data_IF_975615870452
#
_entry.id   IF_975615870452
#
_cell.length_a   1.000
_cell.length_b   1.000
_cell.length_c   1.000
_cell.angle_alpha   90.00
_cell.angle_beta   90.00
_cell.angle_gamma   90.00
#
_symmetry.space_group_name_H-M   'P 1'
#
loop_
_entity.id
_entity.type
_entity.pdbx_description
1 polymer ?
#
# COMPACT_ATOMS: atom_id res chain seq x y z
N UNK A 1 -39.68 -20.05 -35.61
CA UNK A 1 -38.76 -19.05 -34.92
C UNK A 1 -37.66 -19.37 -34.98
N UNK A 2 -36.44 -19.11 -36.02
CA UNK A 2 -35.42 -19.37 -36.48
C UNK A 2 -34.32 -19.03 -35.33
N UNK A 3 -34.31 -18.94 -34.19
CA UNK A 3 -32.78 -18.82 -33.53
C UNK A 3 -31.75 -18.88 -34.11
N UNK A 4 -31.44 -17.66 -34.87
CA UNK A 4 -29.86 -17.26 -35.28
C UNK A 4 -29.15 -17.26 -34.34
N UNK A 5 -27.78 -18.17 -34.37
CA UNK A 5 -26.66 -18.84 -33.55
C UNK A 5 -25.85 -17.65 -34.11
N UNK A 6 -25.86 -16.68 -33.18
CA UNK A 6 -24.39 -15.31 -34.02
C UNK A 6 -23.66 -16.50 -33.44
N UNK A 7 -22.65 -16.99 -34.47
CA UNK A 7 -21.21 -17.33 -34.53
C UNK A 7 -20.49 -15.79 -33.81
N UNK A 8 -20.14 -15.85 -32.64
CA UNK A 8 -19.19 -14.97 -31.65
C UNK A 8 -17.48 -15.39 -32.53
N UNK A 9 -17.37 -14.29 -33.18
CA UNK A 9 -15.93 -14.18 -33.85
C UNK A 9 -14.86 -14.77 -32.50
N UNK A 10 -13.72 -15.72 -32.46
CA UNK A 10 -13.25 -16.08 -31.61
C UNK A 10 -12.81 -14.74 -30.82
N UNK A 11 -12.05 -13.53 -32.61
CA UNK A 11 -11.66 -12.22 -31.72
C UNK A 11 -12.86 -11.23 -30.96
N UNK A 12 -14.11 -11.95 -30.68
CA UNK A 12 -15.02 -10.90 -30.27
C UNK A 12 -15.25 -11.60 -28.70
N UNK A 13 -14.76 -13.17 -28.69
CA UNK A 13 -14.73 -13.51 -27.46
C UNK A 13 -13.52 -13.18 -26.48
N UNK A 14 -12.38 -13.16 -27.24
CA UNK A 14 -11.44 -12.45 -26.51
C UNK A 14 -11.09 -10.90 -26.08
N UNK A 15 -11.95 -10.19 -26.48
CA UNK A 15 -12.15 -8.53 -26.46
C UNK A 15 -13.22 -8.64 -25.24
N UNK A 16 -14.05 -9.38 -25.52
CA UNK A 16 -15.08 -9.58 -24.10
C UNK A 16 -14.52 -10.02 -23.03
N UNK A 17 -13.42 -10.97 -22.93
CA UNK A 17 -12.94 -11.47 -22.04
C UNK A 17 -11.95 -10.12 -21.43
N UNK A 18 -11.23 -9.69 -21.79
CA UNK A 18 -9.93 -8.35 -21.48
C UNK A 18 -10.77 -7.55 -21.32
N UNK A 19 -12.04 -7.17 -21.92
CA UNK A 19 -12.79 -5.98 -21.34
C UNK A 19 -13.56 -6.29 -19.77
N UNK A 20 -14.01 -8.10 -19.70
CA UNK A 20 -14.68 -8.08 -18.47
C UNK A 20 -13.49 -8.03 -17.62
N UNK A 21 -12.29 -8.57 -17.48
CA UNK A 21 -10.96 -8.38 -16.28
C UNK A 21 -10.95 -7.28 -16.25
N UNK A 22 -10.19 -5.93 -17.52
CA UNK A 22 -10.03 -4.72 -17.18
C UNK A 22 -11.48 -4.25 -16.05
N UNK A 23 -12.69 -4.08 -16.41
CA UNK A 23 -13.43 -3.78 -15.77
C UNK A 23 -13.84 -4.12 -14.56
N UNK A 24 -13.47 -5.87 -13.65
CA UNK A 24 -13.51 -5.90 -12.76
C UNK A 24 -12.27 -5.42 -11.59
N UNK A 25 -10.93 -5.14 -12.46
CA UNK A 25 -9.62 -5.11 -11.65
C UNK A 25 -10.48 -3.79 -11.64
N UNK A 26 -11.03 -2.88 -12.33
CA UNK A 26 -11.35 -1.31 -11.93
C UNK A 26 -12.38 -1.18 -10.55
N UNK A 27 -13.44 -2.32 -10.85
CA UNK A 27 -14.46 -2.13 -9.87
C UNK A 27 -13.46 -2.60 -8.68
N UNK A 28 -12.80 -3.97 -8.75
CA UNK A 28 -11.63 -3.99 -7.23
C UNK A 28 -10.99 -2.62 -6.91
N UNK A 29 -10.17 -1.92 -7.46
CA UNK A 29 -9.70 -0.73 -7.13
C UNK A 29 -10.44 0.52 -6.75
N UNK A 30 -11.39 0.63 -6.78
CA UNK A 30 -12.29 1.73 -6.38
C UNK A 30 -12.97 0.88 -5.30
N UNK A 31 -13.51 -0.36 -5.08
CA UNK A 31 -13.61 -0.66 -3.70
C UNK A 31 -12.39 -0.31 -2.82
N UNK A 32 -11.43 -1.18 -3.25
CA UNK A 32 -10.36 -0.64 -2.51
C UNK A 32 -10.04 0.54 -1.80
N UNK A 33 -10.18 1.37 -3.06
CA UNK A 33 -9.74 3.35 -2.28
C UNK A 33 -11.11 3.27 -1.60
N UNK A 34 -12.65 2.93 -1.67
CA UNK A 34 -13.28 3.44 -1.28
C UNK A 34 -13.00 2.54 0.52
N UNK A 35 -12.77 1.32 0.67
CA UNK A 35 -12.39 0.89 1.90
C UNK A 35 -11.39 1.48 2.51
N UNK A 36 -10.56 1.73 2.00
CA UNK A 36 -9.60 3.18 2.41
C UNK A 36 -9.94 4.32 2.65
N UNK A 37 -10.91 5.13 2.12
CA UNK A 37 -11.10 5.95 2.74
C UNK A 37 -11.99 5.73 4.26
N UNK A 38 -13.01 4.87 4.01
CA UNK A 38 -13.48 4.41 5.58
C UNK A 38 -13.13 4.11 6.15
N UNK A 39 -11.54 3.27 6.32
CA UNK A 39 -10.74 2.97 7.74
C UNK A 39 -10.18 4.49 7.93
N UNK A 40 -9.86 5.18 6.98
CA UNK A 40 -9.67 6.21 7.99
C UNK A 40 -10.37 7.09 8.47
N UNK A 41 -11.47 7.23 7.97
CA UNK A 41 -12.64 8.01 8.49
C UNK A 41 -13.32 7.27 9.81
N UNK A 42 -13.14 5.92 9.90
CA UNK A 42 -13.81 5.28 11.28
C UNK A 42 -12.43 5.54 12.11
N UNK A 43 -11.46 5.94 11.72
CA UNK A 43 -10.32 5.89 13.04
C UNK A 43 -9.35 5.41 13.26
N UNK A 44 -9.26 4.01 12.09
CA UNK A 44 -8.58 3.08 12.14
C UNK A 44 -7.52 2.94 11.75
N UNK A 45 -6.97 3.68 10.76
CA UNK A 45 -5.62 4.34 10.37
C UNK A 45 -5.70 5.66 10.31
N UNK A 46 -4.43 6.78 10.55
CA UNK A 46 -4.31 7.79 10.02
C UNK A 46 -3.62 8.07 8.63
N UNK A 47 -3.96 9.51 8.68
CA UNK A 47 -3.19 10.12 7.02
C UNK A 47 -1.74 9.65 7.17
N UNK A 48 -1.67 9.63 5.52
CA UNK A 48 0.02 9.62 5.39
C UNK A 48 0.77 10.34 5.93
N UNK A 49 0.26 11.62 6.06
CA UNK A 49 0.81 13.09 6.48
C UNK A 49 1.41 12.94 7.99
N UNK A 50 0.61 12.41 8.73
CA UNK A 50 0.56 12.28 10.57
C UNK A 50 1.79 12.37 10.47
N UNK A 51 2.60 11.33 10.11
CA UNK A 51 4.03 11.23 10.81
C UNK A 51 4.71 12.85 10.55
N UNK A 52 4.67 13.16 9.13
CA UNK A 52 5.07 14.70 9.10
C UNK A 52 4.69 15.64 10.06
N UNK A 53 3.11 15.35 10.25
CA UNK A 53 2.93 16.67 11.20
C UNK A 53 3.32 16.44 12.55
N UNK A 54 3.22 15.19 13.22
CA UNK A 54 4.02 14.88 13.90
C UNK A 54 5.56 15.35 14.62
N UNK A 55 6.40 15.25 13.42
CA UNK A 55 7.16 15.69 13.09
C UNK A 55 8.12 17.22 13.42
N UNK A 56 6.53 17.97 12.57
CA UNK A 56 6.54 19.20 12.09
C UNK A 56 6.43 20.22 13.88
N UNK A 57 5.02 19.24 14.60
CA UNK A 57 4.62 19.45 15.69
C UNK A 57 5.71 19.46 16.89
N UNK A 58 6.63 18.33 16.57
CA UNK A 58 7.76 18.03 17.93
C UNK A 58 9.16 19.46 17.78
N UNK A 59 9.14 19.35 16.04
CA UNK A 59 10.35 20.38 16.10
C UNK A 59 9.54 21.94 16.41
N UNK A 60 8.58 22.43 16.15
CA UNK A 60 8.18 23.88 16.75
C UNK A 60 8.25 23.70 18.32
N UNK A 61 7.95 22.51 19.14
CA UNK A 61 7.70 22.39 20.51
C UNK A 61 9.39 22.29 20.94
N UNK A 62 10.52 21.47 20.36
CA UNK A 62 12.00 21.41 20.41
C UNK A 62 12.52 22.76 20.32
N UNK A 63 11.89 24.12 19.53
CA UNK A 63 12.81 25.48 18.96
C UNK A 63 13.11 25.75 20.42
N UNK A 64 14.20 26.53 20.54
CA UNK A 64 14.50 27.24 21.87
C UNK A 64 14.69 26.51 23.14
N UNK A 65 14.48 25.19 22.95
CA UNK A 65 14.92 24.52 24.14
C UNK A 65 16.14 23.51 24.00
N UNK A 66 17.22 23.67 25.10
CA UNK A 66 17.96 23.10 25.41
C UNK A 66 18.44 21.57 25.30
N UNK A 67 19.27 20.81 25.47
CA UNK A 67 19.30 19.61 25.61
C UNK A 67 18.58 18.76 26.68
N UNK A 68 18.92 19.34 27.74
CA UNK A 68 18.63 19.49 29.11
C UNK A 68 16.97 19.58 29.48
N UNK A 69 16.44 20.56 28.66
CA UNK A 69 15.34 20.94 29.08
C UNK A 69 14.27 20.49 27.14
N UNK A 70 14.78 19.24 27.17
CA UNK A 70 14.11 18.81 25.70
C UNK A 70 12.42 18.19 26.09
N UNK A 71 10.92 18.54 25.78
CA UNK A 71 9.96 18.61 26.38
C UNK A 71 9.77 17.05 25.74
N UNK A 72 10.58 15.53 26.15
CA UNK A 72 10.28 14.63 25.31
C UNK A 72 8.90 13.82 25.80
N UNK A 73 8.14 14.36 26.76
CA UNK A 73 7.25 13.98 27.36
C UNK A 73 6.16 14.69 26.96
N UNK A 74 6.03 16.02 26.06
CA UNK A 74 5.14 16.44 25.65
C UNK A 74 4.97 16.28 24.05
N UNK A 75 5.90 15.67 23.55
CA UNK A 75 6.05 14.77 21.78
C UNK A 75 4.84 14.34 21.78
N UNK A 76 4.75 14.32 19.91
CA UNK A 76 3.21 13.84 20.15
C UNK A 76 3.59 12.28 19.71
N UNK A 77 2.81 11.20 19.70
CA UNK A 77 3.12 9.92 20.17
C UNK A 77 3.88 9.14 18.84
N UNK A 78 3.60 9.65 17.44
CA UNK A 78 4.19 9.48 15.90
C UNK A 78 5.89 9.90 16.23
N UNK A 79 6.22 10.90 16.81
CA UNK A 79 7.28 11.91 16.66
C UNK A 79 8.47 10.67 17.22
N UNK A 80 9.32 10.20 16.05
CA UNK A 80 10.26 9.47 16.58
C UNK A 80 11.65 10.65 16.08
N UNK A 81 12.38 10.84 17.61
CA UNK A 81 13.56 11.61 17.58
C UNK A 81 14.92 11.21 18.54
N UNK A 82 15.90 11.67 17.82
CA UNK A 82 17.39 12.00 18.60
C UNK A 82 17.92 12.95 18.65
N UNK A 83 18.17 13.32 19.78
CA UNK A 83 19.23 14.43 20.01
C UNK A 83 20.68 13.82 20.20
N UNK A 84 21.79 14.72 19.16
CA UNK A 84 22.53 15.13 19.30
C UNK A 84 23.94 15.89 19.52
N UNK A 85 24.32 15.92 20.56
CA UNK A 85 25.51 16.44 21.25
C UNK A 85 25.92 18.24 20.16
N UNK A 86 25.72 17.61 18.76
CA UNK A 86 26.34 18.86 18.03
C UNK A 86 25.90 18.61 16.39
N UNK A 87 26.07 19.27 15.05
CA UNK A 87 25.44 18.94 14.14
C UNK A 87 26.68 18.36 13.16
N UNK A 88 27.90 17.66 14.00
CA UNK A 88 29.38 17.37 13.75
C UNK A 88 28.76 15.99 13.10
N UNK A 89 29.15 15.40 12.28
CA UNK A 89 29.37 14.02 12.23
C UNK A 89 29.68 12.99 13.03
N UNK A 90 29.57 12.21 13.80
CA UNK A 90 29.99 11.12 14.69
C UNK A 90 29.75 11.68 16.05
N UNK A 91 28.64 12.87 16.52
CA UNK A 91 28.18 13.13 17.46
C UNK A 91 27.56 12.32 18.21
N UNK A 92 27.94 12.77 19.73
CA UNK A 92 27.19 11.55 20.66
C UNK A 92 25.69 11.78 20.56
N UNK A 93 24.98 10.43 21.18
CA UNK A 93 23.53 10.56 20.92
C UNK A 93 23.48 10.81 22.75
N UNK A 94 22.86 11.88 23.04
CA UNK A 94 22.42 12.40 23.97
C UNK A 94 20.60 11.43 25.06
N UNK A 95 20.05 11.80 24.27
CA UNK A 95 19.11 11.28 24.03
C UNK A 95 18.21 10.78 22.72
N UNK A 96 17.16 9.56 23.03
CA UNK A 96 16.77 9.42 21.50
C UNK A 96 15.10 8.15 22.21
N UNK A 97 14.07 8.55 21.67
CA UNK A 97 13.37 7.37 21.32
C UNK A 97 13.27 6.33 20.15
N UNK A 98 14.04 6.45 19.34
CA UNK A 98 14.20 5.88 18.05
C UNK A 98 14.89 4.62 18.67
N UNK A 99 14.34 3.05 17.78
CA UNK A 99 15.42 2.03 18.06
C UNK A 99 16.65 2.22 17.31
N UNK A 100 17.42 1.16 17.02
CA UNK A 100 18.66 0.84 16.90
C UNK A 100 18.83 1.35 15.26
N UNK A 101 18.00 0.48 14.51
CA UNK A 101 17.97 1.29 12.93
C UNK A 101 17.05 1.94 12.51
N UNK A 102 16.53 2.88 13.30
CA UNK A 102 16.11 4.31 13.04
C UNK A 102 17.24 5.69 13.25
N UNK A 103 17.65 4.96 14.66
CA UNK A 103 18.92 5.93 15.36
C UNK A 103 20.05 5.65 14.04
N UNK A 104 20.57 4.59 13.56
CA UNK A 104 21.69 4.42 12.69
C UNK A 104 21.31 5.33 10.93
N UNK A 105 19.85 5.17 10.98
CA UNK A 105 19.61 6.62 10.17
C UNK A 105 19.81 7.78 10.06
N UNK A 106 19.35 8.03 11.53
CA UNK A 106 19.47 9.88 11.73
C UNK A 106 20.89 9.89 11.53
N UNK A 107 21.40 9.04 12.15
CA UNK A 107 23.41 9.09 12.26
C UNK A 107 24.20 9.28 11.05
N UNK A 108 23.52 8.44 9.88
CA UNK A 108 23.53 8.54 8.00
C UNK A 108 23.18 9.71 7.58
N UNK A 109 21.73 10.02 8.33
CA UNK A 109 21.67 11.69 7.32
C UNK A 109 22.39 12.80 8.67
N UNK A 110 22.41 12.71 9.76
CA UNK A 110 23.93 14.04 9.89
C UNK A 110 25.01 13.84 9.41
N UNK A 111 25.73 12.77 8.72
CA UNK A 111 26.45 12.76 8.15
C UNK A 111 26.88 13.08 6.43
N UNK A 112 25.58 13.84 6.07
CA UNK A 112 25.37 13.98 4.91
C UNK A 112 25.12 13.33 3.84
N UNK A 113 24.93 11.61 4.59
CA UNK A 113 24.25 10.73 3.56
C UNK A 113 23.03 11.00 3.26
N UNK A 114 22.73 11.05 2.09
CA UNK A 114 21.05 10.94 1.42
C UNK A 114 20.42 10.11 2.16
N UNK A 115 20.20 10.45 3.31
CA UNK A 115 19.07 8.96 4.13
C UNK A 115 18.16 8.61 3.30
N UNK A 116 18.35 8.14 1.97
CA UNK A 116 17.23 7.04 1.18
C UNK A 116 18.01 5.72 1.29
N UNK A 117 18.29 5.48 2.08
CA UNK A 117 18.37 4.06 2.03
C UNK A 117 16.37 3.32 2.50
N UNK A 118 15.61 3.94 2.91
CA UNK A 118 14.12 3.60 2.59
C UNK A 118 13.49 4.58 1.92
N UNK A 119 12.64 3.90 0.87
CA UNK A 119 11.96 5.18 0.24
C UNK A 119 11.22 6.01 1.02
N UNK A 120 10.77 6.36 2.19
CA UNK A 120 9.89 6.71 3.02
C UNK A 120 10.76 8.02 3.83
N UNK A 121 11.65 7.55 3.86
CA UNK A 121 12.50 8.48 5.66
C UNK A 121 13.07 9.77 5.49
N UNK A 122 12.19 10.23 5.99
CA UNK A 122 12.79 12.02 6.32
C UNK A 122 13.19 12.53 7.34
N UNK A 123 13.88 13.32 7.42
CA UNK A 123 14.23 13.89 8.95
C UNK A 123 14.46 15.50 8.63
N UNK A 124 13.72 15.76 9.68
CA UNK A 124 13.54 17.60 10.17
C UNK A 124 14.50 17.59 11.63
N UNK A 125 15.16 18.38 11.11
CA UNK A 125 16.43 18.99 11.96
C UNK A 125 16.47 20.13 12.68
N UNK A 126 16.62 20.58 14.01
CA UNK A 126 16.45 21.40 14.76
C UNK A 126 17.24 21.95 15.91
N UNK A 127 18.08 23.06 15.19
CA UNK A 127 19.01 23.66 16.23
C UNK A 127 18.58 24.02 17.76
N UNK A 128 19.27 23.20 18.77
CA UNK A 128 18.73 23.68 20.55
C UNK A 128 19.78 24.74 20.75
N UNK A 129 19.34 25.21 21.75
CA UNK A 129 19.81 26.51 22.28
C UNK A 129 21.35 26.22 22.63
N UNK A 130 21.56 25.35 23.62
CA UNK A 130 22.70 24.72 23.64
C UNK A 130 23.92 24.32 22.79
N UNK A 131 23.39 24.48 21.46
CA UNK A 131 24.39 23.94 20.51
C UNK A 131 24.24 22.17 19.99
N UNK A 132 23.77 21.80 21.09
CA UNK A 132 22.88 20.43 20.04
C UNK A 132 22.11 20.43 19.43
N UNK A 133 21.53 19.34 18.65
CA UNK A 133 20.90 19.61 17.37
C UNK A 133 19.70 18.16 17.41
N UNK A 134 18.09 18.57 17.36
CA UNK A 134 17.51 17.46 17.60
C UNK A 134 16.85 17.18 16.39
N UNK A 135 16.92 15.50 15.76
CA UNK A 135 16.28 15.16 14.52
C UNK A 135 15.20 14.48 14.67
N UNK A 136 14.28 15.44 13.90
CA UNK A 136 12.91 14.48 13.92
C UNK A 136 12.65 13.93 12.49
N UNK A 137 12.40 12.39 13.07
CA UNK A 137 12.44 11.25 11.68
C UNK A 137 10.82 10.69 11.10
N UNK A 138 10.83 11.18 10.23
CA UNK A 138 8.90 10.79 9.83
C UNK A 138 9.45 9.69 8.48
N UNK A 139 7.92 9.10 7.88
CA UNK A 139 7.89 8.09 7.24
C UNK A 139 6.77 9.10 6.33
N UNK A 140 6.48 8.47 5.04
CA UNK A 140 4.60 9.12 4.42
C UNK A 140 4.05 7.18 4.47
N UNK A 141 4.48 6.44 5.59
CA UNK A 141 3.47 5.04 5.69
C UNK A 141 1.81 5.47 6.28
N UNK A 142 1.60 5.29 6.29
CA UNK A 142 -0.20 4.67 6.62
C UNK A 142 -0.13 4.39 8.14
N UNK A 143 -0.11 4.91 9.31
CA UNK A 143 -0.11 4.26 10.25
C UNK A 143 -1.31 3.88 10.58
N UNK A 144 -1.13 2.68 11.61
CA UNK A 144 -2.20 2.38 12.37
C UNK A 144 -2.67 3.37 13.46
N UNK A 145 -4.07 4.18 13.72
CA UNK A 145 -4.27 5.13 14.79
C UNK A 145 -4.37 4.02 15.95
N UNK A 146 -4.62 3.01 16.20
CA UNK A 146 -4.35 2.83 18.03
C UNK A 146 -2.65 2.42 17.93
N UNK A 147 -1.76 2.87 19.08
CA UNK A 147 -0.56 2.59 19.14
C UNK A 147 -0.24 0.95 19.51
N UNK A 148 -1.19 0.37 20.04
CA UNK A 148 -1.02 -1.12 20.30
C UNK A 148 -0.88 -1.86 19.10
N UNK A 149 -1.28 -1.85 17.79
CA UNK A 149 -1.00 -2.13 16.73
C UNK A 149 -0.30 -1.95 16.09
N UNK A 150 0.52 -1.07 16.06
CA UNK A 150 1.88 -0.50 15.42
C UNK A 150 3.41 -1.41 16.53
N UNK A 151 3.88 -1.60 14.90
CA UNK A 151 5.05 -2.96 15.36
C UNK A 151 4.58 -4.11 15.77
N UNK A 152 3.08 -4.43 16.01
CA UNK A 152 2.70 -5.95 15.82
C UNK A 152 1.81 -6.16 14.37
N UNK A 153 1.21 -5.53 13.84
CA UNK A 153 0.83 -5.56 12.59
C UNK A 153 1.94 -5.45 11.30
N UNK A 154 2.02 -5.74 10.65
CA UNK A 154 2.50 -5.58 9.38
C UNK A 154 1.86 -4.15 9.11
N UNK A 155 3.25 -3.20 8.48
CA UNK A 155 2.92 -2.26 7.46
C UNK A 155 1.67 -2.37 6.91
N UNK A 156 0.28 -1.67 7.07
CA UNK A 156 -0.78 -1.40 6.87
C UNK A 156 -1.13 -1.17 5.03
N UNK A 157 -0.13 -0.66 4.24
CA UNK A 157 -0.29 -0.02 3.36
C UNK A 157 0.18 -1.36 2.07
N UNK A 158 1.16 -1.85 2.63
CA UNK A 158 1.91 -3.51 1.84
C UNK A 158 0.79 -4.28 1.93
N UNK A 159 0.25 -4.34 3.32
CA UNK A 159 -1.11 -5.67 3.25
C UNK A 159 -2.00 -5.11 2.81
N UNK A 160 -2.77 -4.15 2.07
CA UNK A 160 -3.43 -3.36 1.92
C UNK A 160 -3.76 -3.69 0.46
N UNK A 161 -2.47 -3.31 0.08
CA UNK A 161 -1.69 -2.88 -1.74
C UNK A 161 -1.62 -4.40 -2.22
N UNK A 162 -1.07 -5.79 -0.97
CA UNK A 162 -1.23 -7.02 -1.23
C UNK A 162 -2.56 -7.99 -1.17
N UNK A 163 -3.56 -7.61 -0.51
CA UNK A 163 -4.87 -7.95 -0.32
C UNK A 163 -5.39 -7.03 -1.76
N UNK A 164 -5.24 -6.16 -2.37
CA UNK A 164 -6.09 -5.72 -3.29
C UNK A 164 -5.53 -6.52 -4.75
N UNK A 165 -4.22 -6.81 -4.79
CA UNK A 165 -3.50 -7.38 -5.76
C UNK A 165 -3.97 -8.86 -6.03
N UNK A 166 -4.11 -9.62 -4.81
CA UNK A 166 -4.82 -11.30 -4.91
C UNK A 166 -6.03 -10.87 -5.02
N UNK A 167 -6.85 -9.93 -4.66
CA UNK A 167 -8.69 -9.75 -5.11
C UNK A 167 -8.66 -9.70 -6.77
N UNK A 168 -7.59 -8.78 -7.37
CA UNK A 168 -7.50 -8.33 -8.67
C UNK A 168 -7.32 -9.70 -9.82
N UNK A 169 -6.35 -10.93 -8.72
CA UNK A 169 -5.84 -11.88 -9.49
C UNK A 169 -7.12 -13.19 -9.54
N UNK A 170 -7.50 -12.84 -7.89
CA UNK A 170 -8.32 -13.82 -8.20
C UNK A 170 -9.83 -13.74 -8.91
N UNK A 171 -10.02 -12.10 -9.19
CA UNK A 171 -10.94 -11.72 -9.96
C UNK A 171 -10.95 -12.30 -11.34
N UNK A 172 -9.99 -12.25 -12.21
CA UNK A 172 -9.22 -12.79 -13.89
C UNK A 172 -9.09 -13.78 -13.58
N UNK A 173 -8.63 -14.60 -12.70
CA UNK A 173 -9.04 -16.37 -13.06
C UNK A 173 -10.33 -16.83 -12.69
N UNK A 174 -11.22 -16.11 -11.96
CA UNK A 174 -12.63 -16.33 -11.93
C UNK A 174 -13.40 -15.83 -13.09
N UNK A 175 -12.85 -15.05 -14.34
CA UNK A 175 -13.45 -14.54 -15.23
C UNK A 175 -12.61 -15.59 -16.40
N UNK A 176 -11.71 -16.14 -16.13
CA UNK A 176 -11.05 -16.84 -17.49
C UNK A 176 -11.62 -18.42 -17.20
N UNK A 177 -11.94 -18.97 -15.41
CA UNK A 177 -13.13 -19.89 -15.73
C UNK A 177 -13.79 -20.19 -16.02
N UNK A 178 -14.96 -18.68 -16.11
CA UNK A 178 -15.99 -18.81 -16.27
C UNK A 178 -15.68 -18.56 -18.30
N UNK A 179 -15.07 -18.50 -18.92
CA UNK A 179 -14.90 -18.38 -20.28
C UNK A 179 -14.61 -19.87 -20.81
N UNK A 180 -13.14 -20.15 -19.83
CA UNK A 180 -12.92 -21.65 -20.19
C UNK A 180 -14.07 -22.90 -20.42
N UNK A 181 -15.00 -22.51 -19.18
CA UNK A 181 -16.41 -23.54 -19.25
C UNK A 181 -17.30 -23.36 -20.68
N UNK A 182 -17.58 -21.86 -20.35
CA UNK A 182 -18.22 -21.48 -21.95
C UNK A 182 -17.74 -21.95 -23.20
N UNK A 183 -16.58 -22.10 -23.62
CA UNK A 183 -15.84 -22.33 -25.02
C UNK A 183 -16.06 -23.94 -24.95
N UNK A 184 -15.78 -24.68 -23.38
CA UNK A 184 -15.47 -26.13 -23.49
C UNK A 184 -17.18 -26.49 -23.65
N UNK A 185 -18.33 -25.69 -23.21
CA UNK A 185 -19.27 -26.20 -23.63
C UNK A 185 -19.80 -25.77 -24.60
N UNK A 186 -19.33 -25.02 -25.56
CA UNK A 186 -19.63 -24.73 -27.02
C UNK A 186 -18.42 -25.69 -28.13
N UNK A 187 -17.52 -26.49 -27.48
CA UNK A 187 -16.80 -27.18 -28.22
C UNK A 187 -17.30 -28.49 -28.41
N UNK A 188 -17.98 -28.81 -27.19
CA UNK A 188 -18.58 -30.22 -27.06
C UNK A 188 -19.73 -30.26 -27.89
N UNK A 189 -20.84 -29.16 -27.82
CA UNK A 189 -21.80 -28.84 -28.84
C UNK A 189 -21.91 -28.69 -30.16
N UNK A 190 -20.31 -28.55 -30.83
CA UNK A 190 -19.81 -28.86 -32.09
C UNK A 190 -19.74 -29.96 -32.23
N UNK A 191 -19.17 -30.80 -31.18
CA UNK A 191 -18.57 -32.07 -31.44
C UNK A 191 -19.47 -33.34 -31.32
N UNK A 192 -20.30 -32.95 -30.82
CA UNK A 192 -21.70 -33.84 -30.80
C UNK A 192 -22.86 -33.15 -32.26
N UNK A 193 -22.57 -32.20 -32.87
CA UNK A 193 -23.16 -32.25 -34.26
C UNK A 193 -22.64 -32.35 -34.97
N UNK A 194 -21.19 -32.53 -35.36
CA UNK A 194 -20.22 -33.01 -36.16
C UNK A 194 -20.40 -34.86 -36.07
N UNK A 195 -20.33 -35.11 -34.61
CA UNK A 195 -20.85 -36.73 -34.64
C UNK A 195 -21.92 -36.85 -35.37
N UNK A 196 -22.90 -35.97 -35.11
CA UNK A 196 -24.37 -36.38 -35.66
C UNK A 196 -24.48 -36.70 -37.20
N UNK A 197 -23.83 -35.24 -37.65
CA UNK A 197 -23.81 -35.39 -39.31
C UNK A 197 -22.35 -36.36 -39.87
N UNK A 198 -21.81 -36.78 -39.03
CA UNK A 198 -21.06 -38.21 -39.82
C UNK A 198 -21.75 -39.52 -39.39
N UNK A 199 -22.61 -39.79 -38.69
CA UNK A 199 -23.38 -40.74 -37.94
C UNK A 199 -24.98 -40.84 -39.29
N UNK A 200 -25.15 -39.97 -40.08
CA UNK A 200 -26.00 -39.96 -40.97
C UNK A 200 -27.49 -39.60 -40.53
N UNK A 201 -27.29 -39.36 -39.09
CA UNK A 201 -28.67 -39.44 -38.47
C UNK A 201 -29.53 -37.99 -38.61
N UNK A 202 -29.12 -36.82 -39.65
CA UNK A 202 -29.97 -35.73 -40.16
C UNK A 202 -31.08 -35.78 -40.41
N UNK A 203 -32.20 -36.55 -40.42
CA UNK A 203 -33.41 -37.34 -40.99
C UNK A 203 -34.53 -36.81 -39.76
N UNK A 204 -34.45 -36.09 -38.88
CA UNK A 204 -35.01 -35.64 -37.91
C UNK A 204 -34.78 -34.61 -37.09
N UNK A 205 -34.82 -33.02 -37.73
CA UNK A 205 -34.56 -31.86 -37.24
C UNK A 205 -35.40 -31.10 -38.45
#
# INVERSE_FOLDING_TARGET
MEKRVKAHSLAGLLWGYLLAAGALCIAVCFAALFSFQLLMNCGFILPASAGSEAAAQGAALAAGHTAASFPAGELPELCRWAIFSSPQADAAVLCTNMDAWHLEKARNAQRGGSGNLGYTQYHTVVPLADGAVAYFQYDYAVPYANPALRGKLPDFQAMFLAATALACLGGVVAVTRAVSRRLQADARLLAEAGSAIASGTLESW
#
